data_IF_780264023110
#
_entry.id   IF_780264023110
#
_cell.length_a   1.000
_cell.length_b   1.000
_cell.length_c   1.000
_cell.angle_alpha   90.00
_cell.angle_beta   90.00
_cell.angle_gamma   90.00
#
_symmetry.space_group_name_H-M   'P 1'
#
loop_
_entity.id
_entity.type
_entity.pdbx_description
1 polymer ?
#
# COMPACT_ATOMS: atom_id res chain seq x y z
N UNK A 1 -0.51 -26.24 10.57
CA UNK A 1 1.39 -26.47 10.51
C UNK A 1 1.61 -25.55 9.80
N UNK A 2 2.54 -24.25 10.13
CA UNK A 2 3.02 -23.53 9.44
C UNK A 2 3.90 -24.22 8.04
N UNK A 3 3.80 -23.67 7.15
CA UNK A 3 4.83 -23.88 5.44
C UNK A 3 5.14 -22.32 4.95
N UNK A 4 5.96 -22.68 3.77
CA UNK A 4 6.11 -21.64 2.82
C UNK A 4 4.63 -21.55 2.06
N UNK A 5 3.30 -22.17 2.37
CA UNK A 5 2.04 -21.41 1.83
C UNK A 5 1.83 -20.15 2.75
N UNK A 6 2.00 -20.21 3.65
CA UNK A 6 2.24 -18.69 4.54
C UNK A 6 2.46 -17.57 3.71
N UNK A 7 3.92 -17.44 3.34
CA UNK A 7 4.57 -16.90 2.62
C UNK A 7 3.48 -16.27 1.04
N UNK A 8 3.22 -17.40 0.60
CA UNK A 8 2.30 -17.62 -0.79
C UNK A 8 0.83 -16.35 -0.95
N UNK A 9 0.58 -17.29 0.59
CA UNK A 9 -0.87 -16.21 0.71
C UNK A 9 -0.46 -14.36 0.87
N UNK A 10 0.54 -14.01 2.09
CA UNK A 10 0.79 -12.56 2.15
C UNK A 10 1.15 -11.88 0.77
N UNK A 11 1.83 -12.59 0.18
CA UNK A 11 2.57 -11.69 -1.69
C UNK A 11 1.18 -12.09 -2.20
N UNK A 12 -0.51 -12.62 -2.26
CA UNK A 12 -1.01 -12.83 -2.98
C UNK A 12 -1.88 -11.28 -2.08
N UNK A 13 -1.58 -11.34 -0.59
CA UNK A 13 -2.62 -9.75 -0.21
C UNK A 13 -1.77 -8.61 -0.29
N UNK A 14 -0.73 -8.90 -0.99
CA UNK A 14 0.27 -7.61 -1.17
C UNK A 14 -0.70 -7.21 -2.95
N UNK A 15 -0.72 -8.93 -3.67
CA UNK A 15 -1.03 -7.80 -5.05
C UNK A 15 -2.44 -7.67 -5.09
N UNK A 16 -3.54 -8.60 -4.02
CA UNK A 16 -4.25 -8.01 -3.99
C UNK A 16 -4.99 -6.65 -3.22
N UNK A 17 -4.16 -5.92 -2.94
CA UNK A 17 -4.32 -4.80 -2.33
C UNK A 17 -3.52 -3.54 -3.69
N UNK A 18 -2.65 -3.86 -4.43
CA UNK A 18 -2.06 -3.29 -5.20
C UNK A 18 -2.71 -3.33 -6.42
N UNK A 19 -3.76 -3.99 -6.61
CA UNK A 19 -5.15 -4.21 -7.77
C UNK A 19 -6.20 -3.83 -7.17
N UNK A 20 -6.29 -3.78 -6.17
CA UNK A 20 -7.70 -2.87 -5.73
C UNK A 20 -7.51 -1.62 -4.94
N UNK A 21 -6.50 -1.33 -4.55
CA UNK A 21 -6.46 0.00 -3.64
C UNK A 21 -6.51 -0.29 -2.26
N UNK A 22 -7.15 -1.33 -2.17
CA UNK A 22 -8.03 -1.31 -0.78
C UNK A 22 -6.86 -2.09 0.49
N UNK A 23 -6.36 -1.43 1.15
CA UNK A 23 -5.87 -1.82 2.65
C UNK A 23 -6.59 -2.77 3.52
N UNK A 24 -6.54 -4.42 3.19
CA UNK A 24 -7.59 -5.18 4.24
C UNK A 24 -7.31 -5.43 5.72
N UNK A 25 -6.04 -4.86 6.11
CA UNK A 25 -5.66 -4.77 7.43
C UNK A 25 -6.02 -3.60 8.02
N UNK A 26 -7.00 -2.78 7.14
CA UNK A 26 -7.54 -1.04 7.78
C UNK A 26 -8.42 -0.92 9.77
N UNK A 27 -8.45 -1.69 9.69
CA UNK A 27 -9.69 -2.01 10.93
C UNK A 27 -8.60 -2.12 11.92
N UNK A 28 -9.12 -1.24 13.14
CA UNK A 28 -8.00 -0.64 14.13
C UNK A 28 -8.29 -2.34 15.08
N UNK A 29 -9.48 -3.21 15.33
CA UNK A 29 -9.23 -4.16 15.96
C UNK A 29 -8.46 -5.05 15.80
N UNK A 30 -7.58 -5.70 16.16
CA UNK A 30 -6.31 -6.55 15.93
C UNK A 30 -6.92 -8.21 15.82
N UNK A 31 -8.55 -8.63 16.52
CA UNK A 31 -9.06 -9.52 16.37
C UNK A 31 -9.73 -9.81 15.01
N UNK A 32 -10.53 -8.42 14.60
CA UNK A 32 -11.15 -8.36 13.77
C UNK A 32 -10.46 -8.89 12.84
N UNK A 33 -9.47 -8.05 12.30
CA UNK A 33 -8.15 -8.61 10.92
C UNK A 33 -7.74 -10.14 11.34
N UNK A 34 -7.95 -10.63 12.25
CA UNK A 34 -7.58 -12.20 12.22
C UNK A 34 -8.94 -12.96 12.36
N UNK A 35 -9.85 -12.57 12.49
CA UNK A 35 -11.24 -13.42 11.45
C UNK A 35 -11.32 -13.34 10.78
N UNK A 36 -11.10 -11.90 9.65
CA UNK A 36 -11.20 -12.17 8.30
C UNK A 36 -10.18 -12.17 7.90
N UNK A 37 -8.87 -12.60 8.26
CA UNK A 37 -7.83 -13.68 7.03
C UNK A 37 -8.70 -15.08 7.30
N UNK A 38 -8.85 -15.81 8.47
CA UNK A 38 -9.04 -17.12 8.73
C UNK A 38 -10.80 -17.18 7.58
N UNK A 39 -10.83 -16.19 7.15
CA UNK A 39 -12.00 -16.56 6.42
C UNK A 39 -12.03 -16.03 5.45
N UNK A 40 -10.68 -15.42 4.33
CA UNK A 40 -10.74 -15.07 2.96
C UNK A 40 -11.62 -14.67 3.25
N UNK A 41 -12.23 -13.29 3.37
CA UNK A 41 -13.72 -12.45 3.60
C UNK A 41 -12.97 -11.24 2.21
N UNK A 42 -12.33 -11.65 1.17
CA UNK A 42 -12.26 -10.57 0.49
C UNK A 42 -13.50 -10.68 -0.96
N UNK A 43 -13.13 -9.09 -0.93
CA UNK A 43 -14.38 -9.21 -2.53
C UNK A 43 -13.31 -9.13 -3.84
N UNK A 44 -14.48 -9.80 -5.17
CA UNK A 44 -13.63 -9.95 -6.05
C UNK A 44 -12.81 -9.08 -6.41
N UNK A 45 -11.57 -8.73 -7.10
CA UNK A 45 -10.29 -7.97 -7.38
C UNK A 45 -11.69 -6.91 -8.56
N UNK A 46 -11.91 -7.47 -9.43
CA UNK A 46 -12.94 -7.32 -10.69
C UNK A 46 -14.69 -6.16 -10.04
N UNK A 47 -14.84 -6.82 -9.12
CA UNK A 47 -15.57 -5.41 -9.03
C UNK A 47 -15.49 -4.59 -7.91
N UNK A 48 -14.23 -4.82 -7.76
CA UNK A 48 -13.55 -2.68 -7.29
C UNK A 48 -13.08 -2.28 -8.09
N UNK A 49 -12.16 -3.52 -8.83
CA UNK A 49 -11.35 -2.49 -10.18
C UNK A 49 -11.58 -3.03 -11.45
N UNK A 50 -12.44 -2.51 -12.13
CA UNK A 50 -12.73 -3.43 -13.83
C UNK A 50 -11.94 -3.31 -14.56
N UNK A 51 -10.92 -2.45 -14.46
CA UNK A 51 -9.75 -2.41 -15.46
C UNK A 51 -8.89 -4.34 -14.85
N UNK A 52 -8.84 -4.76 -13.71
CA UNK A 52 -7.92 -6.35 -13.50
C UNK A 52 -8.70 -7.52 -14.52
N UNK A 53 -8.07 -8.01 -15.24
CA UNK A 53 -7.94 -9.20 -15.99
C UNK A 53 -9.16 -10.08 -15.18
N UNK A 54 -9.87 -11.18 -15.34
CA UNK A 54 -10.56 -12.15 -14.76
C UNK A 54 -9.50 -13.35 -14.58
N UNK A 55 -8.99 -13.46 -15.76
CA UNK A 55 -7.48 -14.20 -15.84
C UNK A 55 -6.58 -13.88 -14.52
N UNK A 56 -6.13 -12.93 -14.28
CA UNK A 56 -5.10 -12.37 -13.09
C UNK A 56 -5.74 -12.49 -11.80
N UNK A 57 -6.90 -12.30 -12.11
CA UNK A 57 -8.06 -12.68 -10.24
C UNK A 57 -8.04 -13.97 -10.43
N UNK A 58 -8.59 -14.79 -11.30
CA UNK A 58 -8.36 -16.45 -11.29
C UNK A 58 -7.12 -16.82 -10.57
N UNK A 59 -5.97 -16.45 -11.45
CA UNK A 59 -4.56 -16.70 -10.25
C UNK A 59 -4.39 -16.41 -9.43
N UNK A 60 -4.78 -14.94 -8.81
CA UNK A 60 -4.82 -14.42 -7.55
C UNK A 60 -5.84 -15.19 -6.09
N UNK A 61 -6.76 -15.34 -6.90
CA UNK A 61 -7.81 -16.15 -6.16
C UNK A 61 -7.38 -17.24 -5.39
N UNK A 62 -6.75 -17.90 -6.42
CA UNK A 62 -6.15 -19.31 -5.79
C UNK A 62 -5.11 -19.12 -4.68
N UNK A 63 -4.03 -18.08 -4.91
CA UNK A 63 -3.05 -18.02 -4.26
C UNK A 63 -3.84 -17.49 -2.55
N UNK A 64 -4.71 -16.90 -3.00
CA UNK A 64 -5.39 -16.41 -1.57
C UNK A 64 -6.41 -17.75 -1.21
N UNK A 65 -6.87 -18.94 -1.23
CA UNK A 65 -7.61 -19.63 -0.81
C UNK A 65 -7.79 -20.38 0.08
N UNK A 66 -8.66 -20.32 0.90
CA UNK A 66 -8.97 -20.21 2.95
C UNK A 66 -8.47 -21.72 3.36
N UNK A 67 -8.77 -22.74 1.91
CA UNK A 67 -8.16 -24.19 2.43
C UNK A 67 -6.87 -24.12 1.36
N UNK A 68 -5.63 -24.05 2.86
CA UNK A 68 -3.94 -24.06 2.32
C UNK A 68 -3.79 -25.31 1.08
N UNK A 69 -4.80 -26.61 0.96
CA UNK A 69 -4.34 -27.42 0.12
C UNK A 69 -4.76 -27.14 -1.31
N UNK A 70 -5.58 -26.16 -1.46
CA UNK A 70 -6.34 -25.16 -2.68
C UNK A 70 -5.42 -24.46 -3.37
N UNK A 71 -4.51 -24.14 -2.43
CA UNK A 71 -3.76 -22.98 -2.62
C UNK A 71 -2.49 -23.56 -3.58
N UNK A 72 -1.52 -22.85 -4.33
CA UNK A 72 -0.55 -23.13 -4.99
C UNK A 72 0.85 -24.15 -4.08
N UNK A 73 0.99 -25.18 -5.00
CA UNK A 73 1.58 -26.12 -4.33
C UNK A 73 2.96 -25.65 -3.70
N UNK A 74 3.33 -25.06 -4.69
CA UNK A 74 4.80 -24.10 -4.01
C UNK A 74 4.34 -22.31 -5.04
N UNK A 75 5.77 -21.89 -4.06
CA UNK A 75 5.69 -20.64 -4.86
C UNK A 75 6.09 -20.33 -6.05
N UNK A 76 6.61 -21.03 -6.67
CA UNK A 76 7.17 -20.94 -8.29
C UNK A 76 6.10 -20.97 -8.80
N UNK A 77 5.12 -22.07 -8.49
CA UNK A 77 3.80 -22.57 -8.87
C UNK A 77 3.15 -21.12 -9.56
N UNK A 78 3.41 -20.10 -8.56
CA UNK A 78 2.30 -18.65 -8.25
C UNK A 78 3.16 -18.72 -9.61
N UNK A 79 4.36 -18.22 -8.82
CA UNK A 79 5.52 -17.18 -9.64
C UNK A 79 5.20 -17.41 -11.30
N UNK A 80 5.09 -19.08 -11.75
CA UNK A 80 5.13 -19.14 -12.98
C UNK A 80 3.40 -18.76 -14.13
N UNK A 81 2.44 -18.95 -13.64
CA UNK A 81 1.08 -18.47 -13.48
C UNK A 81 0.66 -17.11 -13.92
N UNK A 82 1.76 -15.99 -12.93
CA UNK A 82 1.82 -14.84 -12.98
C UNK A 82 2.72 -14.22 -14.51
N UNK A 83 3.80 -14.62 -14.31
CA UNK A 83 4.44 -15.00 -15.44
C UNK A 83 3.40 -15.41 -17.09
N UNK A 84 3.48 -16.15 -16.97
CA UNK A 84 2.02 -17.02 -18.00
C UNK A 84 1.15 -15.92 -18.52
N UNK A 85 0.81 -15.11 -17.46
CA UNK A 85 -0.46 -14.04 -17.73
C UNK A 85 -0.01 -13.01 -18.20
N UNK A 86 1.51 -12.35 -17.72
CA UNK A 86 2.15 -11.32 -18.44
C UNK A 86 2.70 -11.57 -19.46
N UNK A 87 3.12 -12.63 -20.24
CA UNK A 87 3.49 -12.79 -21.36
C UNK A 87 2.65 -13.18 -22.36
N UNK A 88 0.78 -13.32 -21.98
CA UNK A 88 -0.09 -13.27 -22.63
C UNK A 88 -0.62 -12.31 -22.72
N UNK A 89 -0.31 -11.19 -22.16
CA UNK A 89 -1.32 -9.64 -21.81
C UNK A 89 -0.04 -8.80 -23.20
N UNK A 90 -0.29 -8.64 -24.30
CA UNK A 90 -0.26 -7.81 -25.11
C UNK A 90 1.11 -6.01 -24.87
N UNK A 91 0.56 -5.74 -23.78
CA UNK A 91 1.37 -4.98 -23.19
C UNK A 91 2.64 -5.53 -22.26
N UNK A 92 3.99 -5.60 -22.62
CA UNK A 92 4.91 -5.90 -22.31
C UNK A 92 5.28 -4.26 -21.44
N UNK A 93 5.07 -4.68 -20.37
CA UNK A 93 5.72 -3.87 -19.08
C UNK A 93 7.27 -3.70 -19.42
N UNK A 94 8.39 -2.86 -19.64
CA UNK A 94 9.35 -2.55 -19.55
C UNK A 94 10.28 -1.89 -18.71
N UNK A 95 11.31 -2.20 -18.53
CA UNK A 95 12.46 -1.17 -17.64
C UNK A 95 11.91 0.38 -17.46
N UNK A 96 11.88 0.63 -19.04
CA UNK A 96 11.34 1.87 -19.15
C UNK A 96 10.01 2.54 -18.68
N UNK A 97 9.27 1.24 -18.74
CA UNK A 97 7.89 1.89 -17.84
C UNK A 97 7.68 2.03 -16.69
N UNK A 98 8.89 1.01 -15.85
CA UNK A 98 9.04 0.93 -14.84
C UNK A 98 9.21 2.02 -13.76
N UNK A 99 10.39 2.81 -14.58
CA UNK A 99 10.82 4.22 -13.75
C UNK A 99 10.61 5.18 -14.54
N UNK A 100 9.57 5.35 -15.72
CA UNK A 100 8.78 6.25 -15.96
C UNK A 100 7.82 6.15 -14.66
N UNK A 101 7.40 5.43 -14.40
CA UNK A 101 5.86 4.98 -13.61
C UNK A 101 6.56 5.68 -12.07
N UNK A 102 7.74 4.86 -11.49
CA UNK A 102 8.34 5.49 -10.77
C UNK A 102 8.85 6.90 -10.43
N UNK A 103 9.21 7.58 -11.65
CA UNK A 103 9.47 9.04 -11.28
C UNK A 103 8.31 9.85 -10.98
N UNK A 104 6.87 9.64 -11.45
CA UNK A 104 5.57 9.70 -11.68
C UNK A 104 5.01 9.62 -10.23
N UNK A 105 5.01 8.43 -9.84
CA UNK A 105 4.66 8.23 -8.67
C UNK A 105 4.95 8.74 -7.23
N UNK A 106 6.44 8.77 -7.25
CA UNK A 106 7.46 9.59 -6.22
C UNK A 106 7.88 10.95 -6.50
N UNK A 107 7.07 11.90 -7.41
CA UNK A 107 7.95 13.09 -8.00
C UNK A 107 8.00 13.90 -6.78
N UNK A 108 7.19 13.73 -5.77
CA UNK A 108 7.19 14.89 -4.01
C UNK A 108 8.67 13.99 -3.68
N UNK A 109 8.65 12.80 -3.15
CA UNK A 109 9.29 12.46 -2.38
C UNK A 109 10.97 12.44 -3.11
N UNK A 110 11.00 12.15 -4.50
CA UNK A 110 12.02 12.31 -5.03
C UNK A 110 12.64 13.97 -5.05
N UNK A 111 11.71 14.70 -4.91
CA UNK A 111 12.47 16.25 -4.99
C UNK A 111 12.92 16.43 -3.40
N UNK A 112 12.18 15.89 -2.62
CA UNK A 112 12.58 16.27 -1.10
C UNK A 112 13.67 15.30 -0.99
N UNK A 113 14.13 14.58 -1.08
CA UNK A 113 15.32 13.60 -0.85
C UNK A 113 16.32 14.31 -1.57
N UNK A 114 15.98 14.48 -3.05
CA UNK A 114 16.72 15.29 -3.28
C UNK A 114 17.96 16.74 -2.87
N UNK A 115 16.69 17.33 -2.06
CA UNK A 115 16.51 18.19 -1.50
C UNK A 115 17.60 18.42 -0.31
N UNK A 116 17.22 17.44 0.44
CA UNK A 116 17.97 16.68 1.38
C UNK A 116 19.53 15.95 1.32
N UNK A 117 19.93 15.29 -0.06
CA UNK A 117 20.77 15.13 -0.44
C UNK A 117 21.67 16.29 -1.08
N UNK A 118 21.27 17.25 -1.59
CA UNK A 118 22.06 18.28 -1.67
C UNK A 118 22.37 19.16 -0.11
N UNK A 119 21.79 19.32 0.34
CA UNK A 119 22.09 20.14 1.74
C UNK A 119 23.25 19.12 2.42
N UNK A 120 23.07 17.95 2.73
CA UNK A 120 24.49 16.96 3.21
C UNK A 120 25.31 16.85 2.23
N UNK A 121 25.32 16.92 1.00
CA UNK A 121 26.49 17.29 -0.08
C UNK A 121 26.93 18.58 -0.09
N UNK A 122 26.04 19.81 0.49
CA UNK A 122 26.99 21.14 0.90
C UNK A 122 27.28 20.89 1.64
N UNK A 123 26.91 20.69 2.77
CA UNK A 123 28.10 20.52 4.04
C UNK A 123 29.37 20.06 3.62
N UNK A 124 30.23 21.11 3.64
CA UNK A 124 31.71 20.93 3.66
C UNK A 124 32.48 19.66 4.84
N UNK A 125 33.04 18.92 3.78
CA UNK A 125 33.45 17.36 4.31
C UNK A 125 34.86 18.56 4.79
N UNK A 126 35.39 18.67 6.12
CA UNK A 126 36.37 18.67 6.38
C UNK A 126 37.55 18.10 5.26
N UNK A 127 38.66 18.93 4.96
CA UNK A 127 39.69 18.26 4.30
C UNK A 127 40.83 17.24 4.71
N UNK A 128 40.62 16.38 3.60
CA UNK A 128 41.32 15.11 4.12
C UNK A 128 42.74 15.79 4.93
N UNK A 129 42.91 15.50 6.35
CA UNK A 129 44.24 15.55 7.36
C UNK A 129 43.68 16.71 8.21
N UNK A 130 42.52 17.54 8.03
CA UNK A 130 42.40 18.38 8.98
C UNK A 130 41.19 17.77 10.25
N UNK A 131 41.61 18.09 11.76
CA UNK A 131 40.54 17.42 12.57
C UNK A 131 38.96 17.74 11.98
N UNK A 132 37.82 16.72 12.04
CA UNK A 132 36.73 17.38 12.04
C UNK A 132 36.08 18.39 12.39
N UNK A 133 35.80 19.16 12.15
CA UNK A 133 34.95 20.45 12.28
C UNK A 133 33.99 19.72 12.71
N UNK A 134 33.31 19.17 13.87
CA UNK A 134 32.35 19.29 14.63
C UNK A 134 31.83 20.94 14.72
N UNK A 135 30.34 20.79 14.41
CA UNK A 135 29.58 22.08 14.82
C UNK A 135 29.75 22.02 16.12
N UNK A 136 30.21 22.79 17.03
CA UNK A 136 30.28 23.14 18.48
C UNK A 136 29.13 22.74 18.80
N UNK A 137 29.59 21.26 19.77
CA UNK A 137 28.23 20.18 20.28
C UNK A 137 28.00 21.13 21.67
N UNK A 138 26.96 21.50 22.00
CA UNK A 138 26.18 22.07 23.21
C UNK A 138 26.94 21.38 24.39
N UNK A 139 27.62 22.43 24.96
CA UNK A 139 28.63 22.03 26.30
C UNK A 139 28.04 21.11 26.87
N UNK A 140 28.57 20.31 27.07
CA UNK A 140 28.49 18.99 27.47
C UNK A 140 28.27 19.25 29.16
N UNK A 141 27.27 18.92 29.74
CA UNK A 141 27.13 19.42 31.31
C UNK A 141 27.38 17.58 31.31
N UNK A 142 28.31 17.54 31.96
CA UNK A 142 28.80 16.04 32.23
C UNK A 142 27.96 15.02 32.92
N UNK A 143 27.28 14.37 32.15
CA UNK A 143 26.59 13.21 32.16
C UNK A 143 27.34 12.37 32.44
N UNK A 144 27.23 12.35 34.39
CA UNK A 144 28.21 11.11 35.29
C UNK A 144 27.22 9.60 34.78
N UNK A 145 27.93 9.01 34.41
CA UNK A 145 27.45 7.47 34.13
C UNK A 145 27.06 7.27 35.31
N UNK A 146 25.95 6.95 35.82
CA UNK A 146 25.22 6.34 37.00
C UNK A 146 24.62 5.23 35.50
N UNK A 147 24.77 3.48 36.69
CA UNK A 147 24.80 2.57 36.48
C UNK A 147 23.07 2.38 35.70
N UNK A 148 22.33 3.57 35.65
CA UNK A 148 20.62 3.14 35.26
C UNK A 148 20.58 2.79 33.61
N UNK A 149 19.94 1.73 33.32
CA UNK A 149 19.74 1.53 31.97
C UNK A 149 18.92 2.28 31.62
N UNK A 150 19.13 2.96 30.68
CA UNK A 150 18.24 3.80 29.62
C UNK A 150 16.83 3.18 29.26
N UNK A 151 15.80 4.01 30.35
CA UNK A 151 14.78 3.19 29.30
C UNK A 151 14.41 4.30 27.83
N UNK A 152 14.08 3.53 26.90
CA UNK A 152 14.26 4.12 25.45
C UNK A 152 12.99 4.54 25.86
N UNK A 153 12.89 5.97 25.57
CA UNK A 153 11.48 6.85 25.73
C UNK A 153 11.27 6.88 24.43
N UNK A 154 10.35 6.12 23.62
CA UNK A 154 10.00 6.01 22.24
C UNK A 154 9.26 7.21 22.37
N UNK A 155 10.05 8.37 21.78
CA UNK A 155 9.71 9.79 20.97
C UNK A 155 8.78 9.44 19.75
N UNK A 156 7.33 9.55 19.72
CA UNK A 156 6.56 9.03 18.49
C UNK A 156 7.17 9.93 17.16
N UNK A 157 7.86 9.43 16.36
CA UNK A 157 8.12 9.75 14.83
C UNK A 157 6.56 10.08 14.41
N UNK A 158 6.03 11.12 14.15
CA UNK A 158 5.35 11.72 13.53
C UNK A 158 4.89 11.36 12.27
N UNK A 159 4.14 10.20 12.12
CA UNK A 159 3.68 9.54 10.57
C UNK A 159 3.37 10.94 10.19
N UNK A 160 3.71 11.68 9.05
CA UNK A 160 3.01 12.62 8.20
C UNK A 160 1.32 12.14 7.93
N UNK A 161 0.26 12.52 8.68
CA UNK A 161 -0.98 12.45 8.05
C UNK A 161 -1.37 11.89 7.11
N UNK A 162 -2.05 11.15 6.65
CA UNK A 162 -2.08 11.07 5.22
C UNK A 162 -2.62 11.87 4.45
N UNK A 163 -2.65 11.86 3.26
CA UNK A 163 -3.05 12.84 2.51
C UNK A 163 -4.43 12.90 2.04
N UNK A 164 -5.42 14.00 3.02
CA UNK A 164 -6.92 14.03 2.73
C UNK A 164 -7.45 13.42 1.55
N UNK A 165 -7.88 12.31 1.37
CA UNK A 165 -9.02 11.88 0.42
C UNK A 165 -9.28 13.07 -0.17
N UNK A 166 -9.91 13.23 -1.65
CA UNK A 166 -10.52 13.88 -2.32
C UNK A 166 -11.85 14.02 -1.66
N UNK A 167 -12.22 15.22 -0.73
CA UNK A 167 -13.56 15.63 -0.19
C UNK A 167 -14.54 15.81 -1.53
N UNK A 168 -15.50 14.77 -1.57
CA UNK A 168 -16.71 15.04 -2.35
C UNK A 168 -17.90 15.87 -2.03
N UNK A 169 -17.49 16.75 -2.62
CA UNK A 169 -18.13 17.96 -2.19
C UNK A 169 -20.06 18.06 -2.08
N UNK A 170 -20.94 18.73 -1.57
CA UNK A 170 -22.14 18.36 -1.45
C UNK A 170 -22.65 18.52 -2.93
N UNK A 171 -22.39 18.61 -3.87
CA UNK A 171 -22.65 18.66 -4.90
C UNK A 171 -22.95 16.77 -5.68
N UNK A 172 -22.28 15.43 -5.51
CA UNK A 172 -22.20 14.74 -5.64
C UNK A 172 -23.41 14.42 -4.62
N UNK A 173 -23.86 14.58 -3.72
CA UNK A 173 -25.28 13.98 -3.06
C UNK A 173 -26.76 14.32 -3.41
N UNK A 174 -25.87 15.81 -3.79
CA UNK A 174 -27.57 16.65 -4.43
C UNK A 174 -27.98 16.17 -5.94
N UNK A 175 -26.77 14.69 -6.52
CA UNK A 175 -27.32 14.63 -7.86
C UNK A 175 -27.88 13.24 -7.68
N UNK A 176 -27.74 12.55 -6.65
CA UNK A 176 -28.09 11.38 -6.30
C UNK A 176 -29.23 11.57 -6.04
N UNK A 177 -29.69 12.29 -4.95
CA UNK A 177 -31.45 12.80 -4.37
C UNK A 177 -31.75 12.45 -6.07
N UNK A 178 -31.50 13.82 -6.72
CA UNK A 178 -32.63 14.36 -7.88
C UNK A 178 -32.98 12.71 -8.18
N UNK A 179 -32.13 12.13 -9.06
CA UNK A 179 -31.96 10.89 -9.43
C UNK A 179 -32.57 9.87 -8.73
N UNK A 180 -32.77 9.86 -7.96
CA UNK A 180 -33.79 9.09 -7.21
C UNK A 180 -35.55 9.52 -7.04
N UNK A 181 -35.46 10.09 -7.20
CA UNK A 181 -36.96 11.11 -6.68
C UNK A 181 -37.43 10.82 -8.03
N UNK A 182 -36.54 11.27 -9.27
CA UNK A 182 -37.02 10.88 -10.89
C UNK A 182 -37.49 9.47 -11.26
N UNK A 183 -36.33 8.94 -10.20
CA UNK A 183 -36.90 7.45 -10.54
C UNK A 183 -38.27 6.82 -9.84
N UNK A 184 -38.53 7.11 -8.38
CA UNK A 184 -39.63 7.15 -8.00
C UNK A 184 -40.85 7.66 -8.57
N UNK A 185 -40.54 9.03 -9.09
CA UNK A 185 -41.74 9.71 -9.98
C UNK A 185 -42.24 8.66 -11.48
N UNK A 186 -40.67 7.77 -11.79
CA UNK A 186 -41.59 7.38 -13.23
C UNK A 186 -42.02 6.07 -12.76
N UNK A 187 -41.58 5.27 -11.51
CA UNK A 187 -41.72 4.01 -11.04
C UNK A 187 -43.49 4.86 -10.60
N UNK A 188 -43.62 5.39 -10.10
CA UNK A 188 -45.24 5.30 -10.00
C UNK A 188 -46.18 5.94 -10.97
N UNK A 189 -45.73 6.97 -11.90
CA UNK A 189 -46.42 6.52 -13.16
C UNK A 189 -46.65 5.37 -13.68
N UNK A 190 -45.53 4.65 -13.82
CA UNK A 190 -46.00 3.07 -14.72
C UNK A 190 -46.61 2.40 -13.56
N UNK A 191 -46.81 2.00 -12.11
CA UNK A 191 -47.81 1.11 -11.41
C UNK A 191 -48.89 2.28 -11.29
N UNK A 192 -49.21 3.22 -11.45
CA UNK A 192 -50.63 3.70 -11.51
C UNK A 192 -51.05 3.99 -12.88
N UNK A 193 -50.94 3.21 -14.41
CA UNK A 193 -51.42 3.06 -15.48
C UNK A 193 -51.47 1.63 -15.40
#
# INVERSE_FOLDING_TARGET
PLDHRSDLFSVGMVLYEMLTGVNFYADENEFNQMERVKKVDLELPTKLNPKVHPDLERVLMKALHVDVHQRYPRTLDFADALGEYAERDEKRFSDADMKQFMASAFSSDLDEELRRMKEIMSVRWPSPGGPPVVPDAPEEDELELGDDLVEIEEKPVAVPPPAKAPRKTKQMLMLATLGLIVLLIVLMIVVMR
#
